data_IF_291019009115
#
_entry.id   IF_291019009115
#
_cell.length_a   1.000
_cell.length_b   1.000
_cell.length_c   1.000
_cell.angle_alpha   90.00
_cell.angle_beta   90.00
_cell.angle_gamma   90.00
#
_symmetry.space_group_name_H-M   'P 1'
#
loop_
_entity.id
_entity.type
_entity.pdbx_description
1 polymer ?
#
# COMPACT_ATOMS: atom_id res chain seq x y z
N UNK A 1 -13.91 -5.89 28.91
CA UNK A 1 -15.00 -5.12 28.14
C UNK A 1 -15.80 -5.55 27.21
N UNK A 2 -16.93 -4.92 26.83
CA UNK A 2 -18.13 -5.79 26.24
C UNK A 2 -17.50 -5.92 24.81
N UNK A 3 -18.67 -6.68 23.90
CA UNK A 3 -18.08 -6.83 22.42
C UNK A 3 -18.25 -5.20 21.58
N UNK A 4 -19.03 -4.80 21.65
CA UNK A 4 -19.00 -3.80 21.03
C UNK A 4 -19.75 -3.54 19.88
N UNK A 5 -19.07 -2.84 19.13
CA UNK A 5 -19.66 -2.85 17.82
C UNK A 5 -18.43 -3.33 16.28
N UNK A 6 -18.74 -3.71 15.18
CA UNK A 6 -18.03 -3.29 14.10
C UNK A 6 -17.02 -1.96 13.93
N UNK A 7 -17.51 -0.96 14.08
CA UNK A 7 -16.53 0.39 14.30
C UNK A 7 -15.51 -0.13 15.58
N UNK A 8 -16.02 0.13 16.82
CA UNK A 8 -15.29 -0.71 17.89
C UNK A 8 -15.51 -2.00 18.41
N UNK A 9 -14.61 -2.99 18.59
CA UNK A 9 -14.69 -4.21 18.68
C UNK A 9 -14.26 -4.65 20.41
N UNK A 10 -14.46 -5.50 20.68
CA UNK A 10 -14.11 -5.41 22.24
C UNK A 10 -12.48 -6.07 21.95
N UNK A 11 -11.35 -5.99 23.24
CA UNK A 11 -10.00 -6.12 22.98
C UNK A 11 -10.25 -7.42 22.07
N UNK A 12 -9.07 -7.60 21.17
CA UNK A 12 -8.46 -8.69 20.97
C UNK A 12 -7.69 -9.49 21.62
N UNK A 13 -6.45 -8.07 21.62
CA UNK A 13 -5.20 -8.20 22.06
C UNK A 13 -4.31 -6.99 22.22
N UNK A 14 -4.16 -6.70 23.47
CA UNK A 14 -3.61 -5.27 23.91
C UNK A 14 -2.63 -5.10 24.93
N UNK A 15 -2.53 -3.75 25.76
CA UNK A 15 -2.04 -3.81 26.74
C UNK A 15 -2.67 -2.39 27.10
N UNK A 16 -1.85 -2.34 28.99
CA UNK A 16 -2.78 -0.73 29.46
C UNK A 16 -1.37 -0.25 29.36
N UNK A 17 -1.29 1.34 28.97
CA UNK A 17 -0.27 2.43 29.37
C UNK A 17 -0.84 3.40 30.97
N UNK A 18 0.08 3.71 31.46
CA UNK A 18 0.03 4.82 32.30
C UNK A 18 0.30 6.04 31.68
N UNK A 19 0.00 7.41 31.84
CA UNK A 19 0.77 8.46 31.53
C UNK A 19 1.17 9.20 32.53
N UNK A 20 2.30 9.91 32.44
CA UNK A 20 2.61 10.52 33.71
C UNK A 20 1.60 12.15 34.39
N UNK A 21 0.77 12.23 33.94
CA UNK A 21 -0.50 12.97 34.71
C UNK A 21 -1.10 11.35 35.05
N UNK A 22 -0.92 10.38 35.41
CA UNK A 22 -2.02 9.39 36.21
C UNK A 22 -2.95 8.57 35.74
N UNK A 23 -3.12 9.10 34.78
CA UNK A 23 -4.35 8.54 33.60
C UNK A 23 -4.34 7.25 33.03
N UNK A 24 -4.54 6.01 33.07
CA UNK A 24 -4.57 4.67 32.93
C UNK A 24 -5.75 4.84 30.89
N UNK A 25 -4.86 3.78 30.55
CA UNK A 25 -5.19 3.82 28.87
C UNK A 25 -5.23 2.74 28.47
N UNK A 26 -6.13 2.09 27.78
CA UNK A 26 -5.85 0.26 26.87
C UNK A 26 -5.48 0.47 25.61
N UNK A 27 -4.63 0.15 24.82
CA UNK A 27 -4.28 0.12 23.27
C UNK A 27 -5.01 -1.23 23.12
N UNK A 28 -5.49 -1.69 22.13
CA UNK A 28 -5.95 -3.10 21.48
C UNK A 28 -6.12 -2.77 20.36
N UNK A 29 -6.10 -3.84 19.05
CA UNK A 29 -6.61 -3.27 17.67
C UNK A 29 -8.08 -4.30 17.68
N UNK A 30 -8.56 -4.09 16.54
CA UNK A 30 -9.44 -4.57 15.88
C UNK A 30 -9.24 -5.14 14.35
N UNK A 31 -9.09 -6.27 13.70
CA UNK A 31 -8.86 -7.03 12.57
C UNK A 31 -10.19 -6.27 11.87
N UNK A 32 -9.92 -5.77 10.62
CA UNK A 32 -10.80 -5.44 9.71
C UNK A 32 -10.41 -5.31 8.61
N UNK A 33 -10.06 -6.44 8.72
CA UNK A 33 -10.46 -7.21 6.81
C UNK A 33 -8.46 -7.18 5.67
N UNK A 34 -9.32 -6.20 4.80
CA UNK A 34 -8.69 -5.36 3.90
C UNK A 34 -7.87 -4.09 4.53
N UNK A 35 -8.61 -4.02 5.63
CA UNK A 35 -7.89 -2.32 6.08
C UNK A 35 -6.82 -2.91 7.16
N UNK A 36 -6.90 -4.33 7.76
CA UNK A 36 -6.09 -5.02 8.62
C UNK A 36 -6.37 -4.73 10.10
N UNK A 37 -5.17 -4.67 11.02
CA UNK A 37 -5.36 -4.37 12.26
C UNK A 37 -5.35 -3.18 12.81
N UNK A 38 -6.46 -2.41 13.12
CA UNK A 38 -6.60 -1.20 13.55
C UNK A 38 -6.71 -0.96 14.87
N UNK A 39 -5.70 0.29 15.15
CA UNK A 39 -5.26 0.31 16.50
C UNK A 39 -6.50 1.08 17.06
N UNK A 40 -7.05 0.90 18.82
CA UNK A 40 -8.15 1.27 19.45
C UNK A 40 -7.54 2.24 20.59
N UNK A 41 -7.81 3.11 21.02
CA UNK A 41 -7.14 3.73 22.24
C UNK A 41 -8.82 4.22 23.16
N UNK A 42 -8.43 3.37 24.45
CA UNK A 42 -9.34 3.24 25.48
C UNK A 42 -9.51 3.93 26.55
N UNK A 43 -9.97 4.58 27.10
CA UNK A 43 -9.92 4.73 28.39
C UNK A 43 -10.02 3.71 29.45
N UNK A 44 -9.46 3.22 30.27
CA UNK A 44 -9.25 2.37 31.44
C UNK A 44 -8.98 3.56 32.63
N UNK A 45 -9.95 1.99 33.88
CA UNK A 45 -9.69 2.76 35.43
C UNK A 45 -9.47 1.31 36.03
N UNK A 46 -9.04 1.78 37.57
CA UNK A 46 -9.21 0.13 38.14
C UNK A 46 -9.95 0.62 39.30
N UNK A 47 -10.69 -0.78 39.43
CA UNK A 47 -11.47 -1.31 40.64
C UNK A 47 -10.67 -0.73 41.78
N UNK A 48 -11.57 -1.52 43.45
CA UNK A 48 -10.74 -1.55 44.12
C UNK A 48 -10.15 -2.68 44.90
N UNK A 49 -9.74 -3.76 43.91
CA UNK A 49 -10.29 -4.48 44.13
C UNK A 49 -8.71 -5.06 42.72
N UNK A 50 -8.37 -3.74 42.36
CA UNK A 50 -7.24 -4.65 41.32
C UNK A 50 -7.66 -4.78 39.87
N UNK A 51 -9.17 -4.67 39.83
CA UNK A 51 -9.44 -5.66 38.75
C UNK A 51 -9.49 -4.45 37.19
N UNK A 52 -9.13 -4.38 36.01
CA UNK A 52 -9.62 -2.91 35.05
C UNK A 52 -10.97 -3.11 34.33
N UNK A 53 -11.83 -1.88 34.64
CA UNK A 53 -12.33 -1.81 33.57
C UNK A 53 -12.16 -0.74 32.36
N UNK A 54 -12.21 -1.40 31.29
CA UNK A 54 -11.72 -0.92 30.08
C UNK A 54 -12.92 -0.45 28.75
N UNK A 55 -12.39 0.78 28.70
CA UNK A 55 -13.90 1.38 28.03
C UNK A 55 -15.06 2.26 29.20
N UNK A 56 -16.21 2.26 29.08
CA UNK A 56 -16.72 2.86 30.31
C UNK A 56 -17.98 2.17 30.35
N UNK A 57 -18.22 1.97 31.69
CA UNK A 57 -19.44 0.97 32.96
C UNK A 57 -20.09 2.59 32.66
N UNK A 58 -21.47 2.04 31.56
CA UNK A 58 -22.66 2.98 31.79
C UNK A 58 -23.48 2.42 32.74
N UNK A 59 -23.77 1.35 32.82
CA UNK A 59 -25.09 0.58 33.43
C UNK A 59 -24.30 0.03 35.10
N UNK A 60 -23.20 0.28 35.38
CA UNK A 60 -22.59 -0.09 36.26
C UNK A 60 -22.55 -1.56 36.51
N UNK A 61 -22.56 -2.41 36.03
CA UNK A 61 -21.77 -3.92 35.85
C UNK A 61 -20.78 -4.70 36.16
N UNK A 62 -19.90 -3.54 36.06
CA UNK A 62 -18.36 -3.57 36.18
C UNK A 62 -17.86 -4.12 34.81
N UNK A 63 -18.39 -4.08 33.97
CA UNK A 63 -17.98 -4.60 32.63
C UNK A 63 -17.92 -3.16 31.66
N UNK A 64 -16.91 -2.41 30.68
CA UNK A 64 -16.80 -1.18 30.39
C UNK A 64 -17.39 -1.79 28.93
N UNK A 65 -17.85 -0.79 28.45
CA UNK A 65 -18.01 -0.57 27.08
C UNK A 65 -16.84 0.46 26.38
N UNK A 66 -16.56 -0.41 24.81
CA UNK A 66 -15.58 0.36 23.68
C UNK A 66 -16.49 1.65 23.15
N UNK A 67 -15.47 2.66 23.53
CA UNK A 67 -15.94 3.80 23.36
C UNK A 67 -15.64 4.58 21.94
N UNK A 68 -16.61 4.91 21.18
CA UNK A 68 -15.77 5.39 19.86
C UNK A 68 -15.55 6.61 19.55
N UNK A 69 -16.07 7.33 20.58
CA UNK A 69 -14.95 9.07 20.78
C UNK A 69 -14.77 9.41 22.19
N UNK A 70 -13.97 9.88 22.40
CA UNK A 70 -13.20 10.05 23.73
C UNK A 70 -12.08 11.40 23.70
N UNK A 71 -12.07 11.91 25.22
CA UNK A 71 -11.11 13.02 25.01
C UNK A 71 -9.89 12.44 25.37
N UNK A 72 -8.95 13.45 24.63
CA UNK A 72 -7.49 12.56 24.31
C UNK A 72 -6.76 12.58 25.84
N UNK A 73 -6.04 12.02 25.86
CA UNK A 73 -4.97 11.64 27.01
C UNK A 73 -4.38 12.90 27.05
N UNK A 74 -4.46 13.32 28.50
CA UNK A 74 -3.57 14.46 29.29
C UNK A 74 -1.63 14.60 29.36
N UNK A 75 -1.66 14.57 27.94
CA UNK A 75 0.16 14.80 27.61
C UNK A 75 0.51 16.39 27.33
N UNK A 76 1.12 16.33 28.16
CA UNK A 76 2.16 17.78 27.39
C UNK A 76 2.43 17.58 26.35
N UNK A 77 2.16 19.04 25.63
CA UNK A 77 3.00 19.05 24.35
C UNK A 77 2.70 18.00 23.01
N UNK A 78 1.78 17.74 23.08
CA UNK A 78 0.96 16.77 22.35
C UNK A 78 -0.01 17.30 21.45
N UNK A 79 0.66 17.69 20.04
CA UNK A 79 0.40 18.04 18.83
C UNK A 79 -0.02 17.18 18.07
N UNK A 80 -0.86 17.44 16.91
CA UNK A 80 -2.01 16.14 16.81
C UNK A 80 -0.60 15.92 15.62
N UNK A 81 -0.08 14.62 15.49
CA UNK A 81 0.27 13.83 14.83
C UNK A 81 -0.22 12.72 13.92
N UNK A 82 0.35 13.23 12.21
CA UNK A 82 -0.46 12.45 11.64
C UNK A 82 0.73 11.83 10.91
N UNK A 83 0.75 10.14 10.50
CA UNK A 83 2.04 9.40 10.29
C UNK A 83 1.79 10.06 8.58
N UNK A 84 2.98 9.70 7.89
CA UNK A 84 3.48 10.36 6.31
C UNK A 84 2.49 8.67 5.80
N UNK A 85 2.07 9.33 4.99
CA UNK A 85 1.29 8.76 3.50
C UNK A 85 1.94 8.72 2.37
N UNK A 86 2.02 9.26 2.14
CA UNK A 86 2.75 9.85 0.59
C UNK A 86 4.37 10.15 0.80
N UNK A 87 5.35 9.99 -0.03
CA UNK A 87 6.66 10.60 -0.77
C UNK A 87 6.79 11.26 -1.80
N UNK A 88 7.93 12.46 -1.63
CA UNK A 88 8.71 12.72 -2.78
C UNK A 88 9.72 12.38 -2.71
N UNK A 89 10.59 11.46 -1.89
CA UNK A 89 11.70 10.67 -1.68
C UNK A 89 12.97 12.18 -1.87
N UNK A 90 13.03 12.94 -1.21
CA UNK A 90 13.91 13.75 -0.91
C UNK A 90 14.91 13.15 0.34
N UNK A 91 14.05 12.71 1.13
CA UNK A 91 15.45 11.88 1.98
C UNK A 91 15.99 10.70 1.61
N UNK A 92 17.22 10.36 1.80
CA UNK A 92 18.15 9.56 1.67
C UNK A 92 17.76 8.09 1.80
N UNK A 93 16.92 7.96 3.05
CA UNK A 93 16.00 6.88 3.32
C UNK A 93 14.99 7.04 3.14
N UNK A 94 14.15 5.34 2.59
CA UNK A 94 12.91 5.07 2.56
C UNK A 94 12.10 5.39 3.90
N UNK A 95 10.98 6.22 3.70
CA UNK A 95 10.15 6.73 5.25
C UNK A 95 9.61 5.28 5.82
N UNK A 96 9.09 4.99 7.53
CA UNK A 96 8.51 4.02 7.88
C UNK A 96 7.42 3.65 7.72
N UNK A 97 6.53 4.50 6.29
CA UNK A 97 5.84 4.24 5.90
C UNK A 97 5.98 3.33 4.93
N UNK A 98 6.98 3.16 4.69
CA UNK A 98 6.98 1.82 3.52
C UNK A 98 8.01 0.54 4.03
N UNK A 99 7.64 -0.32 3.04
CA UNK A 99 8.18 -1.75 3.94
C UNK A 99 7.98 -2.75 3.23
N UNK A 100 9.47 -3.90 2.74
CA UNK A 100 8.97 -4.13 1.86
C UNK A 100 8.97 -6.21 1.89
N UNK A 101 8.11 -6.31 1.13
CA UNK A 101 7.93 -7.92 1.66
C UNK A 101 8.09 -8.96 1.95
N UNK A 102 9.60 -8.91 1.45
CA UNK A 102 10.91 -9.98 1.97
C UNK A 102 11.78 -9.17 2.80
N UNK A 103 12.91 -9.83 3.36
CA UNK A 103 14.13 -9.44 3.68
C UNK A 103 14.63 -8.42 2.92
N UNK A 104 15.18 -7.28 3.31
CA UNK A 104 15.32 -6.05 2.81
C UNK A 104 17.08 -6.29 1.37
N UNK A 105 17.28 -6.01 0.83
CA UNK A 105 18.50 -5.47 0.01
C UNK A 105 19.06 -4.38 -0.31
N UNK A 106 19.89 -3.76 -0.05
CA UNK A 106 20.15 -2.71 -0.53
C UNK A 106 20.64 -2.11 -1.59
N UNK A 107 20.92 -3.54 -2.59
CA UNK A 107 20.67 -3.72 -4.04
C UNK A 107 19.13 -3.06 -4.95
N UNK A 108 18.31 -3.39 -4.16
CA UNK A 108 16.99 -3.58 -4.48
C UNK A 108 16.53 -1.92 -4.84
N UNK A 109 17.14 -0.68 -4.34
CA UNK A 109 16.66 0.71 -4.39
C UNK A 109 17.64 1.95 -4.32
N UNK A 110 17.24 2.59 -4.88
CA UNK A 110 18.04 3.73 -4.38
C UNK A 110 17.08 4.97 -4.36
N UNK A 111 17.87 5.95 -3.55
CA UNK A 111 16.68 6.87 -2.82
C UNK A 111 17.53 7.99 -2.64
N UNK A 112 16.80 9.18 -3.28
CA UNK A 112 16.95 10.86 -2.65
C UNK A 112 17.87 11.51 -4.01
N UNK A 113 18.39 12.52 -4.20
CA UNK A 113 18.55 13.54 -5.53
C UNK A 113 19.47 12.78 -6.25
N UNK A 114 19.00 12.86 -7.25
CA UNK A 114 20.21 12.34 -8.75
C UNK A 114 19.60 10.82 -9.31
N UNK A 115 18.67 10.19 -8.37
CA UNK A 115 17.70 9.02 -8.94
C UNK A 115 16.84 9.45 -9.93
N UNK A 116 16.36 11.20 -10.56
CA UNK A 116 16.02 11.68 -11.45
C UNK A 116 16.95 11.97 -12.36
N UNK A 117 16.90 10.81 -13.55
CA UNK A 117 18.07 11.26 -14.13
C UNK A 117 17.81 12.25 -15.18
N UNK A 118 19.12 13.05 -15.02
CA UNK A 118 19.62 14.22 -16.07
C UNK A 118 18.80 15.79 -15.34
N UNK A 119 18.20 15.50 -13.99
CA UNK A 119 17.70 16.80 -13.50
C UNK A 119 18.19 16.67 -11.94
N UNK A 120 19.31 17.90 -12.02
CA UNK A 120 20.44 18.28 -11.02
C UNK A 120 18.79 18.89 -10.09
N UNK A 121 19.25 17.96 -8.71
CA UNK A 121 18.47 18.65 -7.58
C UNK A 121 17.02 17.91 -7.42
N UNK A 122 16.82 16.94 -8.11
CA UNK A 122 15.08 16.17 -8.37
C UNK A 122 15.52 15.22 -7.42
N UNK A 123 14.62 14.35 -6.53
CA UNK A 123 14.80 13.00 -5.88
C UNK A 123 14.05 12.23 -6.39
N UNK A 124 13.80 11.49 -6.04
CA UNK A 124 13.04 10.21 -6.94
C UNK A 124 13.64 8.77 -6.22
N UNK A 125 12.58 7.50 -6.00
CA UNK A 125 12.87 6.25 -5.83
C UNK A 125 12.99 5.53 -7.14
N UNK A 126 14.63 4.67 -7.10
CA UNK A 126 14.57 3.94 -8.04
C UNK A 126 14.47 2.46 -7.47
N UNK A 127 13.64 1.80 -8.08
CA UNK A 127 13.77 0.17 -8.10
C UNK A 127 14.52 -0.37 -8.94
N UNK A 128 15.75 -1.25 -8.89
CA UNK A 128 15.81 -1.81 -9.73
C UNK A 128 15.43 -3.45 -10.19
N UNK A 129 15.36 -3.88 -11.32
CA UNK A 129 14.66 -4.55 -11.66
C UNK A 129 15.70 -6.30 -10.66
N UNK A 130 14.63 -7.07 -10.26
CA UNK A 130 15.84 -8.12 -9.64
C UNK A 130 15.15 -9.30 -9.99
N UNK A 131 16.02 -10.66 -10.22
CA UNK A 131 15.87 -11.52 -11.08
C UNK A 131 14.88 -12.41 -10.11
N UNK A 132 13.84 -12.85 -10.88
CA UNK A 132 12.86 -13.73 -10.13
C UNK A 132 13.27 -15.09 -10.91
N UNK A 133 13.67 -15.52 -9.43
CA UNK A 133 13.73 -17.54 -9.91
C UNK A 133 12.65 -17.97 -10.47
N UNK A 134 13.02 -19.21 -10.94
CA UNK A 134 11.91 -20.35 -11.47
C UNK A 134 11.23 -20.62 -10.78
N UNK A 135 11.30 -20.87 -9.95
CA UNK A 135 10.62 -21.20 -8.47
C UNK A 135 9.17 -20.36 -8.39
N UNK A 136 9.42 -19.03 -8.51
CA UNK A 136 8.27 -17.95 -8.57
C UNK A 136 7.08 -18.01 -9.26
N UNK A 137 5.77 -18.01 -8.69
CA UNK A 137 4.82 -18.28 -9.55
C UNK A 137 3.93 -17.00 -10.31
N UNK A 138 4.28 -16.40 -9.38
CA UNK A 138 3.15 -14.60 -9.09
C UNK A 138 4.13 -13.55 -8.21
N UNK A 139 3.78 -12.74 -8.60
CA UNK A 139 4.38 -11.57 -6.98
C UNK A 139 4.17 -11.57 -5.89
N UNK A 140 3.48 -12.95 -5.02
CA UNK A 140 3.37 -12.98 -4.16
C UNK A 140 4.94 -13.45 -3.43
N UNK A 141 5.78 -14.42 -5.01
CA UNK A 141 6.85 -14.58 -4.07
C UNK A 141 8.05 -13.68 -4.42
N UNK A 142 7.92 -12.52 -5.12
CA UNK A 142 8.54 -11.56 -5.30
C UNK A 142 9.09 -11.02 -3.77
N UNK A 143 10.25 -10.69 -3.50
CA UNK A 143 10.75 -10.10 -1.98
C UNK A 143 11.08 -8.94 -2.44
N UNK A 144 10.88 -8.28 -3.29
CA UNK A 144 11.34 -7.05 -3.69
C UNK A 144 9.84 -6.18 -3.77
N UNK A 145 8.88 -6.36 -3.76
CA UNK A 145 7.70 -5.66 -4.05
C UNK A 145 8.04 -4.60 -2.05
N UNK A 146 7.89 -3.16 -3.01
CA UNK A 146 7.92 -2.15 -1.91
C UNK A 146 6.59 -1.73 -1.36
N UNK A 147 5.97 -2.01 -0.43
CA UNK A 147 4.93 -1.87 -0.14
C UNK A 147 3.76 -0.99 0.88
N UNK A 148 3.32 -0.23 1.24
CA UNK A 148 2.48 0.68 1.95
C UNK A 148 1.16 0.09 2.59
N UNK A 149 0.67 0.45 3.31
CA UNK A 149 -0.87 -0.54 4.56
C UNK A 149 -1.31 0.60 4.26
N UNK A 150 -2.85 0.59 3.82
CA UNK A 150 -4.21 1.08 3.14
C UNK A 150 -4.24 2.37 4.51
N UNK A 151 -3.93 3.44 4.81
CA UNK A 151 -4.03 4.71 5.76
C UNK A 151 -5.24 5.12 6.43
N UNK A 152 -6.56 4.39 5.24
CA UNK A 152 -7.47 4.78 5.97
C UNK A 152 -8.34 3.73 5.15
N UNK A 153 -10.37 4.22 5.29
CA UNK A 153 -11.31 3.19 4.86
C UNK A 153 -11.44 4.09 3.31
N UNK A 154 -11.32 5.55 3.00
CA UNK A 154 -11.32 5.97 1.89
C UNK A 154 -10.21 6.57 1.22
N UNK A 155 -9.74 6.20 0.27
CA UNK A 155 -8.46 6.95 -0.15
C UNK A 155 -8.01 7.11 -1.74
N UNK A 156 -7.05 7.70 -1.82
CA UNK A 156 -6.92 8.06 -3.62
C UNK A 156 -5.08 7.78 -3.28
N UNK A 157 -4.48 7.26 -3.96
CA UNK A 157 -2.67 7.35 -4.09
C UNK A 157 -2.84 7.46 -5.59
N UNK A 158 -2.13 8.51 -5.71
CA UNK A 158 -1.25 8.56 -7.10
C UNK A 158 -0.02 8.74 -6.52
N UNK A 159 0.52 8.15 -7.87
CA UNK A 159 2.05 7.91 -8.61
C UNK A 159 2.50 8.27 -9.75
N UNK A 160 3.95 8.90 -9.99
CA UNK A 160 3.85 9.34 -11.47
C UNK A 160 5.41 8.46 -11.27
N UNK A 161 5.41 7.39 -12.32
CA UNK A 161 6.48 6.22 -12.62
C UNK A 161 7.26 6.57 -14.23
N UNK A 162 8.13 5.94 -14.02
CA UNK A 162 9.09 5.74 -15.46
C UNK A 162 9.66 4.39 -15.32
N UNK A 163 9.32 3.70 -16.41
CA UNK A 163 10.12 2.44 -16.43
C UNK A 163 11.50 2.75 -17.54
N UNK A 164 12.46 2.00 -17.07
CA UNK A 164 13.62 2.60 -17.74
C UNK A 164 14.00 0.81 -18.03
N UNK A 165 13.74 -0.24 -18.91
CA UNK A 165 14.12 -1.60 -19.03
C UNK A 165 15.64 -1.85 -19.38
N UNK A 166 16.58 -2.50 -19.15
CA UNK A 166 17.47 -2.60 -20.17
C UNK A 166 17.73 -2.91 -21.57
N UNK A 167 18.51 -1.77 -22.48
CA UNK A 167 18.61 -2.06 -23.48
C UNK A 167 18.98 -3.47 -24.17
N UNK A 168 19.69 -4.04 -23.17
CA UNK A 168 20.54 -5.49 -23.60
C UNK A 168 19.51 -6.49 -23.39
N UNK A 169 18.43 -6.45 -22.88
CA UNK A 169 18.09 -7.42 -22.87
C UNK A 169 16.89 -7.47 -23.70
N UNK A 170 16.16 -8.55 -24.57
CA UNK A 170 14.54 -8.94 -24.99
C UNK A 170 13.71 -8.22 -24.78
N UNK A 171 12.61 -7.19 -25.40
CA UNK A 171 11.86 -6.72 -24.61
C UNK A 171 10.73 -7.78 -23.89
N UNK A 172 10.33 -7.32 -23.16
CA UNK A 172 9.25 -8.03 -21.91
C UNK A 172 10.06 -9.06 -21.29
N UNK A 173 11.50 -8.93 -21.02
CA UNK A 173 12.11 -9.79 -20.17
C UNK A 173 12.40 -8.91 -18.66
N UNK A 174 11.41 -7.64 -18.58
CA UNK A 174 11.35 -6.81 -17.79
C UNK A 174 10.43 -6.48 -17.19
N UNK A 175 9.84 -6.57 -15.99
CA UNK A 175 8.43 -6.04 -15.73
C UNK A 175 8.51 -4.67 -14.81
N UNK A 176 7.44 -3.76 -14.58
CA UNK A 176 7.31 -3.05 -13.45
C UNK A 176 6.40 -2.60 -13.09
N UNK A 177 5.65 -2.02 -11.98
CA UNK A 177 4.73 -1.18 -11.78
C UNK A 177 4.18 -0.73 -10.25
N UNK A 178 2.53 -0.47 -10.80
CA UNK A 178 2.01 -0.45 -9.91
C UNK A 178 1.31 -1.87 -9.01
N UNK A 179 0.47 -1.94 -7.89
CA UNK A 179 0.62 -3.04 -7.22
C UNK A 179 -0.51 -2.89 -5.80
N UNK A 180 -2.13 -2.90 -6.15
CA UNK A 180 -2.66 -3.32 -4.60
C UNK A 180 -2.65 -5.29 -4.22
N UNK A 181 -2.31 -5.54 -3.09
CA UNK A 181 -1.52 -6.49 -2.50
C UNK A 181 -2.11 -7.34 -1.65
N UNK A 182 -2.70 -8.49 -1.16
CA UNK A 182 -3.05 -8.86 -0.38
C UNK A 182 -2.83 -10.88 -0.54
N UNK A 183 -3.72 -11.28 -0.07
CA UNK A 183 -4.08 -12.53 -0.41
C UNK A 183 -4.23 -12.77 -1.68
N UNK A 184 -4.84 -11.52 -2.69
CA UNK A 184 -5.10 -11.62 -4.13
C UNK A 184 -4.36 -10.16 -4.30
N UNK A 185 -3.98 -10.00 -5.07
CA UNK A 185 -3.22 -8.73 -6.02
C UNK A 185 -4.03 -7.98 -7.42
N UNK A 186 -4.03 -6.99 -7.64
CA UNK A 186 -4.34 -6.25 -9.28
C UNK A 186 -3.51 -5.72 -8.99
N UNK A 187 -2.33 -5.30 -10.47
CA UNK A 187 -1.31 -4.96 -10.90
C UNK A 187 -1.40 -3.85 -11.91
N UNK A 188 -1.03 -3.04 -11.94
CA UNK A 188 -0.66 -2.09 -13.26
C UNK A 188 0.79 -2.39 -13.62
N UNK A 189 1.14 -3.33 -14.69
CA UNK A 189 2.29 -3.47 -15.06
C UNK A 189 2.60 -3.38 -16.33
N UNK A 190 3.75 -2.68 -16.15
CA UNK A 190 4.47 -2.11 -17.82
C UNK A 190 5.66 -2.92 -18.06
N UNK A 191 5.85 -3.15 -19.24
CA UNK A 191 6.59 -4.15 -20.09
C UNK A 191 6.75 -3.23 -21.65
N UNK A 192 8.27 -3.49 -21.67
CA UNK A 192 8.81 -3.37 -22.76
C UNK A 192 8.58 -4.41 -24.24
N UNK A 193 8.38 -3.22 -24.87
CA UNK A 193 8.10 -4.24 -26.55
C UNK A 193 9.03 -3.87 -27.32
N UNK A 194 9.23 -4.49 -28.78
CA UNK A 194 10.13 -3.82 -29.63
C UNK A 194 9.45 -2.26 -30.11
N UNK A 195 8.52 -1.99 -30.12
CA UNK A 195 7.69 -0.61 -30.90
C UNK A 195 7.55 0.46 -29.43
N UNK A 196 8.10 0.09 -28.21
CA UNK A 196 7.81 0.75 -26.73
C UNK A 196 7.55 -0.05 -25.58
N UNK A 197 6.42 0.86 -24.95
CA UNK A 197 5.86 -0.11 -23.65
C UNK A 197 4.58 -0.61 -23.52
N UNK A 198 4.28 -1.78 -22.86
CA UNK A 198 2.79 -2.12 -23.02
C UNK A 198 2.19 -1.81 -21.27
N UNK A 199 0.91 -0.73 -21.06
CA UNK A 199 0.70 -0.90 -19.79
C UNK A 199 -0.28 -2.34 -19.70
N UNK A 200 -0.33 -2.95 -18.69
CA UNK A 200 -0.86 -4.30 -18.58
C UNK A 200 -1.91 -4.12 -17.25
N UNK A 201 -3.05 -4.60 -16.93
CA UNK A 201 -4.05 -4.69 -16.08
C UNK A 201 -4.09 -6.43 -15.98
N UNK A 202 -3.72 -6.32 -14.85
CA UNK A 202 -3.39 -8.53 -14.66
C UNK A 202 -3.78 -8.40 -12.87
N UNK A 203 -4.66 -9.46 -12.91
CA UNK A 203 -5.21 -10.17 -11.58
C UNK A 203 -4.21 -11.39 -11.18
N UNK A 204 -4.59 -11.38 -9.93
CA UNK A 204 -4.05 -12.66 -9.50
C UNK A 204 -5.05 -12.93 -8.44
N UNK A 205 -5.59 -14.27 -8.12
CA UNK A 205 -6.72 -14.55 -7.16
C UNK A 205 -5.76 -15.39 -6.44
N UNK A 206 -6.13 -15.94 -4.88
CA UNK A 206 -5.03 -16.82 -4.29
C UNK A 206 -3.89 -16.88 -4.91
N UNK A 207 -3.15 -15.85 -4.69
CA UNK A 207 -1.95 -15.47 -5.18
C UNK A 207 -0.94 -16.29 -4.44
N UNK A 208 -1.22 -16.22 -2.98
CA UNK A 208 0.29 -16.85 -1.85
C UNK A 208 -0.28 -18.58 -1.92
N UNK A 209 -1.30 -19.08 -2.60
CA UNK A 209 -1.42 -20.24 -2.73
C UNK A 209 -1.23 -20.30 -3.96
N UNK A 210 -0.47 -19.91 -4.46
CA UNK A 210 0.27 -20.38 -6.23
C UNK A 210 -0.92 -19.97 -7.72
N UNK A 211 -1.96 -18.80 -7.18
CA UNK A 211 -2.42 -18.45 -7.87
C UNK A 211 -1.86 -17.94 -9.33
N UNK A 212 -2.51 -18.34 -10.74
CA UNK A 212 -2.16 -17.80 -11.57
C UNK A 212 -2.46 -16.05 -12.56
N UNK A 213 -1.55 -15.06 -13.02
CA UNK A 213 -1.76 -14.21 -13.49
C UNK A 213 -3.13 -14.09 -14.14
N UNK A 214 -4.02 -13.29 -14.35
CA UNK A 214 -4.92 -12.93 -15.36
C UNK A 214 -4.88 -11.91 -15.95
N UNK A 215 -4.49 -11.63 -17.06
CA UNK A 215 -4.73 -10.14 -17.56
C UNK A 215 -5.53 -9.95 -18.06
N UNK A 216 -6.00 -8.85 -17.50
CA UNK A 216 -7.37 -8.39 -18.11
C UNK A 216 -7.61 -7.31 -19.05
N UNK A 217 -6.45 -6.29 -19.53
CA UNK A 217 -6.48 -5.19 -20.27
C UNK A 217 -5.23 -4.81 -20.51
N UNK A 218 -4.88 -4.44 -21.78
CA UNK A 218 -3.91 -3.94 -22.44
C UNK A 218 -3.74 -2.47 -23.48
N UNK A 219 -2.76 -1.91 -22.67
CA UNK A 219 -2.81 -0.46 -23.58
C UNK A 219 -1.42 -0.32 -24.12
N UNK A 220 -1.27 0.25 -25.23
CA UNK A 220 0.05 1.14 -25.64
C UNK A 220 0.67 2.11 -25.01
N UNK A 221 1.63 2.50 -24.07
CA UNK A 221 1.77 3.67 -23.61
C UNK A 221 2.30 5.08 -24.74
N UNK A 222 3.08 4.30 -26.03
CA UNK A 222 3.75 4.66 -26.93
C UNK A 222 2.83 5.39 -27.75
N UNK A 223 1.53 5.02 -28.34
CA UNK A 223 0.09 5.48 -29.01
C UNK A 223 -0.20 6.98 -28.00
N UNK A 224 0.47 6.76 -27.27
CA UNK A 224 -0.60 8.50 -26.15
C UNK A 224 0.44 9.09 -25.54
N UNK A 225 1.72 8.68 -25.67
CA UNK A 225 3.11 9.48 -25.52
C UNK A 225 4.03 9.97 -26.49
N UNK A 226 3.75 8.88 -27.73
CA UNK A 226 4.47 10.33 -28.75
C UNK A 226 5.97 9.87 -28.48
N UNK A 227 6.63 9.37 -27.59
CA UNK A 227 7.84 9.46 -27.33
C UNK A 227 8.88 8.13 -27.98
N UNK A 228 9.67 8.71 -28.95
CA UNK A 228 11.13 8.41 -29.66
C UNK A 228 11.98 7.64 -28.83
N UNK A 229 11.93 7.55 -27.89
CA UNK A 229 13.38 6.89 -27.28
C UNK A 229 12.77 5.79 -26.52
N UNK A 230 13.98 5.10 -27.58
CA UNK A 230 14.52 3.84 -26.24
C UNK A 230 15.12 4.33 -25.12
N UNK A 231 14.03 3.99 -23.75
CA UNK A 231 15.05 4.92 -22.97
C UNK A 231 13.65 4.77 -21.19
N UNK A 232 12.88 5.35 -21.27
CA UNK A 232 12.18 6.01 -20.43
C UNK A 232 10.79 6.16 -20.76
N UNK A 233 9.67 5.60 -20.70
CA UNK A 233 8.06 5.84 -20.48
C UNK A 233 7.77 5.90 -19.09
N UNK A 234 7.27 7.53 -19.34
CA UNK A 234 7.03 8.32 -18.60
C UNK A 234 5.69 7.88 -18.28
N UNK A 235 4.84 7.61 -16.87
CA UNK A 235 3.33 7.53 -16.78
C UNK A 235 2.93 7.58 -15.56
N UNK A 236 1.07 7.85 -15.25
CA UNK A 236 0.77 8.30 -13.89
C UNK A 236 0.02 7.06 -13.84
N UNK A 237 -0.16 6.53 -12.55
CA UNK A 237 -1.24 5.39 -11.97
C UNK A 237 -1.92 6.68 -10.58
N UNK A 238 -3.33 6.06 -10.91
CA UNK A 238 -4.19 6.19 -10.10
C UNK A 238 -4.64 5.27 -8.84
N UNK A 239 -4.96 5.00 -7.80
CA UNK A 239 -5.40 3.79 -7.66
C UNK A 239 -6.74 4.60 -6.69
N UNK A 240 -8.32 4.47 -6.66
CA UNK A 240 -9.37 5.20 -5.69
C UNK A 240 -9.73 3.52 -4.99
N UNK A 241 -9.70 3.70 -3.52
CA UNK A 241 -9.32 2.92 -2.47
C UNK A 241 -11.40 3.26 -1.77
N UNK A 242 -12.27 2.82 -1.85
CA UNK A 242 -13.71 3.18 -1.45
C UNK A 242 -14.15 2.29 -0.58
N UNK A 243 -14.99 1.89 0.71
CA UNK A 243 -15.29 1.10 0.96
C UNK A 243 -16.75 0.42 0.70
N UNK A 244 -17.34 -0.18 0.70
CA UNK A 244 -18.39 -1.19 0.24
C UNK A 244 -18.95 -1.64 1.12
N UNK A 245 -20.43 -0.88 2.14
CA UNK A 245 -20.46 -1.64 3.05
C UNK A 245 -21.36 -2.76 2.71
N UNK A 246 -21.55 -3.72 3.83
CA UNK A 246 -21.70 -4.60 4.32
C UNK A 246 -22.51 -4.98 5.36
N UNK A 247 -23.61 -5.40 5.68
CA UNK A 247 -24.62 -5.29 6.36
C UNK A 247 -24.25 -6.03 7.63
N UNK A 248 -23.55 -5.58 9.08
CA UNK A 248 -23.52 -6.41 10.26
C UNK A 248 -21.88 -6.69 10.49
N UNK A 249 -21.02 -6.29 8.74
CA UNK A 249 -19.93 -6.99 9.11
C UNK A 249 -19.00 -5.80 8.44
N UNK A 250 -17.47 -5.62 8.58
CA UNK A 250 -16.47 -4.89 7.76
C UNK A 250 -16.75 -4.60 6.39
N UNK A 251 -16.37 -3.37 6.11
CA UNK A 251 -16.97 -2.93 4.93
C UNK A 251 -15.44 -3.69 3.74
N UNK A 252 -15.82 -4.11 2.90
CA UNK A 252 -15.04 -4.36 1.63
C UNK A 252 -14.19 -3.09 1.09
N UNK A 253 -12.56 -3.48 0.68
CA UNK A 253 -12.10 -2.45 -0.12
C UNK A 253 -12.28 -2.33 -1.26
N UNK A 254 -13.06 -1.69 -2.40
CA UNK A 254 -13.10 -1.73 -3.18
C UNK A 254 -12.00 -0.24 -4.33
N UNK A 255 -11.33 -1.32 -4.94
CA UNK A 255 -10.07 -0.63 -5.87
C UNK A 255 -10.75 -0.39 -7.42
N UNK A 256 -10.33 1.08 -7.98
CA UNK A 256 -10.17 0.95 -8.99
C UNK A 256 -9.29 1.83 -9.59
N UNK A 257 -8.62 1.12 -10.59
CA UNK A 257 -7.62 1.82 -11.12
C UNK A 257 -7.48 2.39 -12.51
N UNK A 258 -6.81 3.49 -12.66
CA UNK A 258 -6.34 4.56 -13.77
C UNK A 258 -5.18 4.83 -14.07
N UNK A 259 -5.07 4.80 -15.29
CA UNK A 259 -3.59 5.64 -16.07
C UNK A 259 -3.73 7.01 -16.47
N UNK A 260 -2.31 7.31 -16.64
CA UNK A 260 -2.43 8.59 -17.52
C UNK A 260 -0.98 8.95 -17.69
N UNK A 261 -1.08 9.83 -18.80
CA UNK A 261 0.21 10.03 -19.49
C UNK A 261 0.73 11.28 -19.22
N UNK A 262 -0.08 12.70 -18.82
CA UNK A 262 0.28 13.64 -18.40
C UNK A 262 0.00 14.31 -17.11
N UNK A 263 -1.12 13.25 -16.59
CA UNK A 263 -1.35 13.62 -14.96
C UNK A 263 -2.89 14.42 -14.96
N UNK A 264 -2.85 15.03 -15.89
CA UNK A 264 -4.25 15.47 -15.87
C UNK A 264 -5.50 14.66 -16.08
N UNK A 265 -5.09 14.21 -17.75
CA UNK A 265 -6.37 13.22 -18.13
C UNK A 265 -6.20 12.09 -17.48
N UNK A 266 -7.25 10.89 -17.17
CA UNK A 266 -7.37 9.67 -16.46
C UNK A 266 -8.04 8.88 -16.89
N UNK A 267 -7.74 7.46 -17.56
CA UNK A 267 -8.15 7.09 -18.07
C UNK A 267 -8.34 5.17 -17.09
N UNK A 268 -9.72 4.80 -16.92
CA UNK A 268 -9.59 3.34 -16.24
C UNK A 268 -9.03 2.31 -16.78
N UNK A 269 -8.21 1.46 -16.38
CA UNK A 269 -7.62 0.23 -16.41
C UNK A 269 -7.73 -0.76 -15.93
N UNK A 270 -8.99 -2.01 -15.86
CA UNK A 270 -9.22 -1.94 -17.58
C UNK A 270 -10.88 -1.18 -17.50
N UNK A 271 -11.29 -1.23 -18.55
CA UNK A 271 -12.09 -0.36 -18.87
C UNK A 271 -13.28 -0.39 -18.53
N UNK A 272 -14.49 0.03 -18.44
CA UNK A 272 -15.50 -0.64 -18.35
C UNK A 272 -16.59 -0.89 -16.77
N UNK A 273 -15.70 0.43 -15.60
CA UNK A 273 -15.75 0.25 -14.56
C UNK A 273 -15.64 -0.85 -13.86
N UNK A 274 -14.47 -1.82 -14.10
CA UNK A 274 -13.59 -3.04 -13.31
C UNK A 274 -13.37 -2.08 -11.69
N UNK A 275 -13.78 -3.42 -11.07
CA UNK A 275 -13.55 -3.21 -9.90
C UNK A 275 -13.02 -4.10 -9.24
N UNK A 276 -11.56 -4.23 -8.20
CA UNK A 276 -11.23 -5.20 -7.88
C UNK A 276 -11.58 -5.12 -6.06
N UNK A 277 -12.10 -6.09 -5.67
CA UNK A 277 -12.03 -6.33 -3.98
C UNK A 277 -10.76 -6.55 -3.70
N UNK A 278 -10.13 -6.19 -2.81
CA UNK A 278 -8.88 -6.12 -2.01
C UNK A 278 -8.95 -7.03 -0.84
N UNK A 279 -8.11 -8.56 -0.84
CA UNK A 279 -8.22 -9.16 0.16
C UNK A 279 -7.74 -8.74 1.16
N UNK A 280 -7.41 -9.22 2.39
CA UNK A 280 -6.01 -9.13 3.23
C UNK A 280 -4.96 -9.54 3.22
N UNK A 281 -3.70 -9.36 3.69
CA UNK A 281 -2.89 -10.08 3.66
C UNK A 281 -2.76 -11.24 4.81
N UNK A 282 -1.75 -12.03 4.86
CA UNK A 282 -1.53 -13.10 6.22
C UNK A 282 -1.36 -12.12 7.24
N UNK A 283 -1.80 -12.03 8.22
CA UNK A 283 -2.07 -11.40 9.56
C UNK A 283 -1.80 -9.86 9.36
N UNK A 284 -1.81 -9.42 7.94
CA UNK A 284 -1.79 -7.36 7.69
C UNK A 284 -3.29 -7.41 6.88
N UNK A 285 -3.41 -5.96 6.59
CA UNK A 285 -4.62 -5.91 5.43
C UNK A 285 -3.93 -5.97 4.92
N UNK A 286 -4.75 -4.86 3.19
CA UNK A 286 -4.10 -5.20 1.99
C UNK A 286 -3.01 -4.15 2.01
N UNK A 287 -2.25 -3.67 1.19
CA UNK A 287 -1.10 -2.73 1.04
C UNK A 287 -1.35 -2.26 -0.64
N UNK A 288 -0.63 -1.34 -0.88
CA UNK A 288 -0.08 -0.90 -2.55
C UNK A 288 1.21 -0.45 -2.19
N UNK A 289 1.86 -0.45 -3.44
CA UNK A 289 3.20 -0.27 -3.85
C UNK A 289 3.51 -0.26 -5.17
N UNK A 290 5.30 -1.08 -5.14
CA UNK A 290 5.54 -0.59 -6.38
C UNK A 290 7.15 -1.83 -6.31
N UNK A 291 6.95 -2.66 -7.53
CA UNK A 291 7.93 -3.67 -7.94
C UNK A 291 8.28 -3.56 -9.50
N UNK A 292 9.37 -3.85 -9.16
CA UNK A 292 10.82 -4.04 -10.74
C UNK A 292 11.32 -5.65 -10.42
N UNK A 293 10.72 -6.14 -11.48
CA UNK A 293 11.57 -7.46 -11.77
C UNK A 293 12.09 -7.89 -12.87
N UNK A 294 13.14 -8.85 -13.44
CA UNK A 294 13.64 -9.63 -14.20
C UNK A 294 13.79 -11.31 -14.54
N UNK A 295 12.99 -11.52 -15.62
CA UNK A 295 12.49 -12.63 -15.84
C UNK A 295 13.61 -13.51 -16.59
N UNK A 296 15.08 -12.96 -16.63
CA UNK A 296 16.10 -13.62 -16.86
C UNK A 296 17.37 -13.47 -16.16
N UNK A 297 18.41 -13.79 -16.40
CA UNK A 297 19.63 -13.79 -15.44
C UNK A 297 20.43 -13.30 -15.99
N UNK A 298 20.90 -12.17 -15.50
CA UNK A 298 21.44 -11.00 -16.13
C UNK A 298 21.91 -10.40 -14.62
N UNK A 299 23.81 -9.53 -14.72
CA UNK A 299 23.82 -9.16 -13.51
C UNK A 299 23.11 -7.63 -13.33
N UNK A 300 23.23 -6.82 -15.14
CA UNK A 300 22.72 -5.84 -15.06
C UNK A 300 21.08 -5.84 -15.03
N UNK A 301 20.43 -4.84 -14.93
CA UNK A 301 18.77 -4.77 -14.64
C UNK A 301 18.75 -3.16 -15.29
N UNK A 302 17.35 -3.04 -15.80
CA UNK A 302 16.53 -1.88 -15.98
C UNK A 302 16.27 -1.09 -14.37
N UNK A 303 15.04 -0.49 -14.46
CA UNK A 303 14.98 0.16 -13.34
C UNK A 303 13.12 0.50 -13.11
N UNK A 304 12.49 0.80 -12.24
CA UNK A 304 10.81 1.78 -12.22
C UNK A 304 11.84 2.97 -11.19
N UNK A 305 12.06 4.17 -12.12
CA UNK A 305 11.66 5.29 -11.43
C UNK A 305 9.90 5.87 -10.71
N UNK A 306 10.57 5.88 -9.33
CA UNK A 306 8.56 6.62 -8.84
C UNK A 306 9.29 8.54 -8.55
N UNK A 307 8.58 8.85 -8.79
CA UNK A 307 9.44 10.78 -8.52
C UNK A 307 8.79 10.89 -7.30
N UNK A 308 7.36 10.48 -7.43
CA UNK A 308 6.70 11.07 -6.20
C UNK A 308 5.48 10.07 -5.99
N UNK A 309 4.79 9.90 -4.57
CA UNK A 309 3.77 9.26 -4.51
C UNK A 309 2.91 10.19 -3.52
N UNK A 310 1.75 10.79 -3.54
CA UNK A 310 0.56 11.43 -3.14
C UNK A 310 -0.16 10.35 -2.64
N UNK A 311 -1.01 10.41 -1.42
CA UNK A 311 -2.11 9.71 -0.85
C UNK A 311 -2.61 10.74 -0.18
N UNK A 312 -3.77 10.72 -0.48
CA UNK A 312 -5.11 11.30 -0.49
C UNK A 312 -6.35 10.94 0.65
N UNK A 313 -6.34 10.69 2.05
CA UNK A 313 -7.31 10.27 2.67
C UNK A 313 -8.82 11.39 2.46
N UNK A 314 -10.33 10.45 2.18
CA UNK A 314 -10.79 11.59 1.83
C UNK A 314 -11.45 11.38 3.70
N UNK A 315 -11.36 12.42 3.96
CA UNK A 315 -12.24 12.73 5.49
C UNK A 315 -14.02 12.99 5.32
#
# INVERSE_FOLDING_TARGET
MAQGSTRVNGPHQGAWVDTPSGEHWFLHFQDKDAYGRVVHLQPMTWTEEDWPVIGIDRDGDGVGEPVQEYRKPDLKGSGCFQPATGDDFRALDLGLQWQWQGVPSPYWSFVGPGAADGESGRSALKLYSVEQSESWRNLSDSPNLLLQKFPSESFTVTAKLSFVPNPQLAPGSEDAGFVVFGLDYFALKVLGTPDGAVLQAVECRDAMEGGEENLLASVGLETVLGSRSYGNTDFYVRVKVEPRERPGDVPDAVCRFEYGTDGLDWFPLPDGGYRFTARPGKWTGAKFGFFCNRHVSKNDGGWLRVDWVTVKSDC
#
